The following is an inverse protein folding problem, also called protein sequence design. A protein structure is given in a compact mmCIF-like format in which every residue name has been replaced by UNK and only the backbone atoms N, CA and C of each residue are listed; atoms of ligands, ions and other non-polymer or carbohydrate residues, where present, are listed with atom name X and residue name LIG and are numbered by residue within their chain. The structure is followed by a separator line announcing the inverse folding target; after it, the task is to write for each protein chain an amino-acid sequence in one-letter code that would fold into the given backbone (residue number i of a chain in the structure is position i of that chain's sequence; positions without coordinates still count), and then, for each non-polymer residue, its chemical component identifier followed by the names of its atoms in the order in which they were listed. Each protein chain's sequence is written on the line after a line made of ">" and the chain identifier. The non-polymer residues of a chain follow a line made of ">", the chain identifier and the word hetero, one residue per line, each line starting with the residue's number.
data_IF_920774452763
#
_entry.id   IF_920774452763
#
_cell.length_a   1.000
_cell.length_b   1.000
_cell.length_c   1.000
_cell.angle_alpha   90.00
_cell.angle_beta   90.00
_cell.angle_gamma   90.00
#
_symmetry.space_group_name_H-M   'P 1'
#
loop_
_entity.id
_entity.type
_entity.pdbx_description
1 polymer ?
#
# COMPACT_ATOMS: atom_id res chain seq x y z
N UNK A 1 -3.22 -2.51 1.11
CA UNK A 1 -2.93 -1.52 2.97
C UNK A 1 -2.75 -0.51 2.68
N UNK A 2 -1.56 0.26 2.52
CA UNK A 2 -1.13 1.29 2.12
C UNK A 2 -2.10 2.57 2.00
N UNK A 3 -2.63 2.50 0.77
CA UNK A 3 -3.76 2.83 -0.16
C UNK A 3 -4.92 3.31 0.59
N UNK A 4 -5.09 2.17 1.45
CA UNK A 4 -6.71 2.19 2.47
C UNK A 4 -6.58 2.95 3.58
N UNK A 5 -5.47 3.20 4.33
CA UNK A 5 -4.85 3.97 5.30
C UNK A 5 -4.48 5.31 5.16
N UNK A 6 -4.18 5.53 4.00
CA UNK A 6 -4.23 7.06 3.34
C UNK A 6 -5.66 7.62 2.86
N UNK A 7 -6.59 6.90 2.18
CA UNK A 7 -7.85 7.25 2.77
C UNK A 7 -8.46 7.53 3.95
N UNK A 8 -8.30 6.36 4.82
CA UNK A 8 -8.89 6.95 6.45
C UNK A 8 -8.23 8.28 6.71
N UNK A 9 -7.23 8.37 6.89
CA UNK A 9 -6.59 9.10 7.07
C UNK A 9 -6.95 10.89 6.40
N UNK A 10 -6.95 11.36 5.03
CA UNK A 10 -7.40 12.16 4.87
C UNK A 10 -8.36 11.92 3.62
N UNK A 11 -9.54 11.46 4.16
CA UNK A 11 -11.02 11.65 3.55
C UNK A 11 -11.63 12.59 2.59
N UNK A 12 -11.78 12.04 1.65
CA UNK A 12 -11.98 13.20 0.29
C UNK A 12 -11.17 14.38 -0.26
N UNK A 13 -9.90 14.22 0.56
CA UNK A 13 -8.58 15.29 0.22
C UNK A 13 -7.47 14.53 -0.73
N UNK A 14 -7.44 13.27 -0.56
CA UNK A 14 -6.66 12.43 -1.68
C UNK A 14 -7.12 11.34 -2.76
N UNK A 15 -6.98 10.71 -3.97
CA UNK A 15 -7.62 9.68 -4.61
C UNK A 15 -6.02 8.69 -4.37
N UNK A 16 -6.40 7.41 -3.32
CA UNK A 16 -4.90 6.72 -2.95
C UNK A 16 -5.44 5.50 -4.02
N UNK A 17 -5.18 4.84 -5.09
CA UNK A 17 -4.55 3.61 -5.31
C UNK A 17 -3.73 2.48 -5.08
N UNK A 18 -4.05 1.24 -5.06
CA UNK A 18 -3.15 0.37 -4.89
C UNK A 18 -2.64 -0.68 -5.47
N UNK A 19 -1.75 -0.81 -6.42
CA UNK A 19 -1.92 -2.26 -7.20
C UNK A 19 -0.62 -3.05 -6.88
N UNK A 20 -0.40 -4.21 -7.50
CA UNK A 20 0.73 -5.09 -7.41
C UNK A 20 1.60 -5.20 -8.78
N UNK A 21 2.86 -5.40 -8.70
CA UNK A 21 3.36 -5.86 -10.16
C UNK A 21 3.18 -7.51 -9.72
N UNK A 22 2.79 -8.08 -9.29
CA UNK A 22 2.44 -9.28 -9.33
C UNK A 22 0.42 -9.74 -9.34
N UNK A 23 -0.13 -10.30 -9.90
CA UNK A 23 -1.17 -10.63 -9.38
C UNK A 23 -1.45 -11.46 -8.46
N UNK A 24 -1.13 -10.77 -7.15
CA UNK A 24 -1.89 -11.65 -5.83
C UNK A 24 -2.97 -11.39 -5.46
N UNK A 25 -3.76 -12.59 -4.51
CA UNK A 25 -4.89 -12.86 -3.63
C UNK A 25 -5.30 -12.46 -3.12
N UNK A 26 -6.54 -11.71 -2.68
CA UNK A 26 -6.35 -10.85 -1.24
C UNK A 26 -6.02 -11.88 0.12
N UNK A 27 -5.11 -11.14 0.72
CA UNK A 27 -4.57 -11.68 2.06
C UNK A 27 -5.89 -11.51 2.96
N UNK A 28 -5.61 -12.53 3.82
CA UNK A 28 -6.59 -12.68 4.88
C UNK A 28 -6.05 -11.81 6.21
N UNK A 29 -4.41 -12.21 6.66
CA UNK A 29 -3.61 -11.29 7.49
C UNK A 29 -4.25 -9.76 7.54
N UNK A 30 -3.92 -9.34 6.01
CA UNK A 30 -3.99 -7.80 5.82
C UNK A 30 -5.64 -7.30 5.94
N UNK A 31 -6.65 -8.59 5.92
CA UNK A 31 -7.81 -8.15 6.18
C UNK A 31 -8.12 -8.12 7.88
N UNK A 32 -7.54 -9.11 8.53
CA UNK A 32 -7.63 -9.16 9.77
C UNK A 32 -6.83 -8.22 10.57
N UNK A 33 -5.75 -7.35 10.18
CA UNK A 33 -5.31 -6.51 10.85
C UNK A 33 -5.73 -4.95 10.05
N UNK A 34 -6.63 -4.82 8.84
CA UNK A 34 -6.91 -3.89 9.16
C UNK A 34 -8.15 -3.78 9.62
N UNK A 35 -8.89 -4.77 9.99
CA UNK A 35 -10.15 -4.52 10.50
C UNK A 35 -10.28 -4.17 12.02
N UNK A 36 -9.21 -4.68 12.94
CA UNK A 36 -8.72 -3.95 13.60
C UNK A 36 -8.41 -2.51 14.25
N UNK A 37 -7.93 -1.85 12.81
CA UNK A 37 -8.07 -0.14 12.87
C UNK A 37 -9.11 0.44 12.38
N UNK A 38 -10.62 -0.50 12.11
CA UNK A 38 -11.60 -0.21 11.48
C UNK A 38 -11.92 0.13 10.29
N UNK A 39 -10.96 -0.40 9.48
CA UNK A 39 -10.96 -0.53 7.96
C UNK A 39 -11.41 -1.90 7.56
N UNK A 40 -12.99 -1.82 6.62
CA UNK A 40 -13.32 -3.21 6.11
C UNK A 40 -12.47 -2.91 4.58
N UNK A 41 -11.75 -4.17 4.94
CA UNK A 41 -11.08 -4.51 3.36
C UNK A 41 -11.83 -5.86 2.37
N UNK A 42 -12.83 -6.09 3.02
CA UNK A 42 -14.02 -7.24 2.21
C UNK A 42 -14.26 -6.95 1.12
N UNK A 43 -14.59 -5.66 0.10
CA UNK A 43 -14.39 -5.26 -0.99
C UNK A 43 -13.44 -5.07 -1.52
N UNK A 44 -11.73 -5.14 -1.40
CA UNK A 44 -10.80 -4.73 -1.97
C UNK A 44 -10.63 -5.93 -2.27
N UNK A 45 -10.34 -5.56 -3.52
CA UNK A 45 -9.58 -6.71 -4.93
C UNK A 45 -8.67 -5.91 -5.03
N UNK A 46 -7.48 -7.14 -5.34
CA UNK A 46 -6.34 -6.65 -5.38
C UNK A 46 -5.95 -6.17 -6.91
N UNK A 47 -5.61 -5.12 -7.14
CA UNK A 47 -5.60 -5.25 -8.71
C UNK A 47 -4.07 -5.31 -9.22
N UNK A 48 -3.76 -5.71 -10.38
CA UNK A 48 -2.31 -5.06 -11.11
C UNK A 48 -1.51 -4.68 -11.89
N UNK A 49 -0.69 -4.12 -11.69
CA UNK A 49 -0.16 -2.64 -12.33
C UNK A 49 -0.43 -2.83 -13.79
N UNK A 50 -0.55 -3.60 -14.68
CA UNK A 50 -0.90 -3.75 -15.87
C UNK A 50 -2.61 -3.53 -16.21
N UNK A 51 -3.56 -3.28 -15.63
CA UNK A 51 -5.13 -3.19 -15.36
C UNK A 51 -4.82 -1.77 -14.78
N UNK A 52 -4.10 -1.17 -14.71
CA UNK A 52 -4.17 0.59 -14.00
C UNK A 52 -4.30 1.24 -15.47
N UNK A 53 -5.77 1.58 -15.55
CA UNK A 53 -5.68 2.68 -16.67
C UNK A 53 -5.53 4.09 -16.50
N UNK A 54 -5.23 4.11 -15.38
CA UNK A 54 -4.28 5.39 -14.82
C UNK A 54 -2.72 5.63 -15.24
N UNK A 55 -2.58 6.58 -15.74
CA UNK A 55 -1.12 6.66 -16.43
C UNK A 55 -0.74 7.96 -15.71
N UNK A 56 -1.40 8.89 -15.28
CA UNK A 56 -0.52 10.00 -14.31
C UNK A 56 -1.11 10.04 -12.93
N UNK A 57 -0.24 10.19 -12.06
CA UNK A 57 0.10 10.31 -10.65
C UNK A 57 0.64 11.49 -10.02
N UNK A 58 0.44 11.73 -8.84
CA UNK A 58 1.11 13.12 -8.88
C UNK A 58 2.18 12.71 -7.87
N UNK A 59 2.07 11.98 -7.39
CA UNK A 59 3.00 10.94 -5.87
C UNK A 59 2.73 9.58 -6.69
N UNK A 60 3.77 7.99 -6.83
CA UNK A 60 4.03 6.92 -6.59
C UNK A 60 4.84 6.27 -5.60
N UNK A 61 4.02 5.93 -4.95
CA UNK A 61 5.05 5.67 -3.83
C UNK A 61 5.30 3.85 -3.75
N UNK A 62 6.93 3.41 -4.04
CA UNK A 62 7.14 1.65 -4.14
C UNK A 62 7.25 1.23 -3.01
N UNK A 63 6.46 -0.07 -2.93
CA UNK A 63 7.11 -0.60 -1.17
C UNK A 63 7.97 -1.87 -1.81
N UNK A 64 8.17 -2.71 -2.83
CA UNK A 64 9.12 -3.51 -2.95
C UNK A 64 9.84 -3.19 -4.39
N UNK A 65 11.13 -3.65 -3.99
CA UNK A 65 12.42 -3.64 -4.60
C UNK A 65 12.09 -3.56 -6.11
N UNK A 66 11.51 -4.80 -6.95
CA UNK A 66 10.88 -4.69 -7.99
C UNK A 66 10.15 -4.23 -8.96
N UNK A 67 9.48 -2.97 -7.63
CA UNK A 67 8.10 -2.04 -8.32
C UNK A 67 8.56 -0.77 -8.49
N UNK A 68 9.85 -0.27 -8.35
CA UNK A 68 10.46 0.75 -9.35
C UNK A 68 10.75 0.34 -11.17
N UNK A 69 11.19 -0.62 -11.18
CA UNK A 69 11.37 -1.40 -12.67
C UNK A 69 10.36 -1.42 -13.59
N UNK A 70 9.58 -2.10 -12.62
CA UNK A 70 7.60 -2.36 -13.05
C UNK A 70 7.04 -0.75 -13.53
N UNK A 71 7.36 0.32 -12.45
CA UNK A 71 6.58 1.13 -13.14
C UNK A 71 7.36 2.07 -14.02
N UNK A 72 8.66 2.14 -14.48
CA UNK A 72 9.39 2.46 -15.55
C UNK A 72 8.95 1.94 -16.67
N UNK A 73 8.82 0.52 -16.69
CA UNK A 73 8.43 -0.04 -17.78
C UNK A 73 7.00 0.12 -18.65
N UNK A 74 5.90 -0.02 -17.34
CA UNK A 74 4.28 0.71 -17.78
C UNK A 74 4.66 2.21 -18.47
N UNK A 75 5.28 2.88 -17.97
CA UNK A 75 5.63 4.43 -18.26
C UNK A 75 4.89 5.19 -17.79
N UNK A 76 4.44 5.23 -16.45
CA UNK A 76 4.04 5.80 -15.55
C UNK A 76 4.08 7.12 -15.29
N UNK A 77 3.84 8.54 -15.77
CA UNK A 77 3.83 9.86 -15.34
C UNK A 77 3.67 10.23 -14.28
N UNK A 78 4.45 10.65 -13.66
CA UNK A 78 4.21 10.73 -11.73
C UNK A 78 5.28 11.64 -11.33
N UNK A 79 4.48 13.00 -10.99
CA UNK A 79 5.52 14.10 -10.48
C UNK A 79 6.27 13.87 -9.51
N UNK A 80 5.93 12.93 -8.28
CA UNK A 80 7.56 12.13 -7.75
C UNK A 80 6.92 11.04 -7.63
N UNK A 81 8.56 10.24 -7.22
CA UNK A 81 8.67 8.95 -7.12
C UNK A 81 9.43 8.65 -6.16
N UNK A 82 9.01 7.52 -5.28
CA UNK A 82 9.64 7.36 -3.75
C UNK A 82 9.25 6.08 -3.50
N UNK A 83 10.47 5.44 -3.14
CA UNK A 83 10.47 4.31 -2.49
C UNK A 83 10.61 3.97 -1.22
N UNK A 84 9.56 3.19 -0.49
CA UNK A 84 9.73 3.12 1.31
C UNK A 84 10.38 1.38 1.15
N UNK A 85 11.23 1.37 2.06
CA UNK A 85 11.59 0.33 2.38
C UNK A 85 11.04 -0.45 3.49
N UNK A 86 10.01 -1.57 2.88
CA UNK A 86 9.43 -1.97 4.03
C UNK A 86 9.35 -3.33 3.83
N UNK A 87 9.58 -4.15 5.50
CA UNK A 87 9.58 -5.54 5.63
C UNK A 87 8.19 -6.18 4.98
N UNK A 88 8.57 -7.34 4.15
CA UNK A 88 7.34 -8.32 3.25
C UNK A 88 7.22 -8.95 4.88
N UNK A 89 6.06 -8.87 5.43
CA UNK A 89 4.95 -9.27 6.40
C UNK A 89 4.92 -11.19 6.00
N UNK A 90 4.87 -11.20 4.34
CA UNK A 90 4.67 -12.84 3.49
C UNK A 90 6.00 -13.53 3.81
N UNK A 91 6.91 -13.10 3.85
CA UNK A 91 8.34 -13.64 4.29
C UNK A 91 8.43 -14.21 5.58
N UNK A 92 7.78 -13.48 6.78
CA UNK A 92 7.79 -14.01 8.18
C UNK A 92 7.16 -15.57 8.36
N UNK A 93 8.43 -16.29 8.40
CA UNK A 93 7.41 -17.97 9.16
C UNK A 93 7.52 -18.30 10.38
N UNK A 94 6.05 -18.59 10.65
CA UNK A 94 6.17 -18.86 12.05
C UNK A 94 4.73 -19.40 12.68
N UNK A 95 4.31 -19.08 13.81
CA UNK A 95 3.10 -19.36 14.00
C UNK A 95 2.77 -18.05 13.40
N UNK A 96 1.02 -18.68 13.83
CA UNK A 96 -0.02 -17.21 13.28
C UNK A 96 0.28 -15.98 13.74
N UNK A 97 0.41 -15.91 15.33
CA UNK A 97 0.05 -15.12 15.91
C UNK A 97 1.34 -14.36 14.94
N UNK A 98 2.86 -14.67 15.32
CA UNK A 98 4.18 -14.27 15.09
C UNK A 98 3.82 -13.36 13.27
N UNK A 99 3.42 -13.83 12.63
CA UNK A 99 2.85 -13.45 11.31
C UNK A 99 1.93 -11.98 11.21
N UNK A 100 0.61 -12.49 12.24
CA UNK A 100 -0.01 -10.99 12.41
C UNK A 100 0.71 -9.98 12.92
N UNK A 101 1.71 -10.13 13.75
CA UNK A 101 1.84 -9.43 14.51
C UNK A 101 3.02 -8.19 13.50
N UNK A 102 4.08 -9.14 12.53
CA UNK A 102 4.35 -8.57 11.25
C UNK A 102 3.56 -7.91 10.81
N UNK A 103 2.43 -8.47 10.10
CA UNK A 103 1.42 -7.27 9.59
C UNK A 103 1.18 -5.98 10.31
N UNK A 104 0.48 -5.84 11.90
CA UNK A 104 0.05 -5.37 12.42
C UNK A 104 1.14 -4.07 12.65
N UNK A 105 2.65 -4.28 12.43
CA UNK A 105 3.91 -3.61 12.97
C UNK A 105 4.31 -3.03 11.43
N UNK A 106 3.95 -3.68 10.47
CA UNK A 106 3.72 -2.60 8.75
C UNK A 106 2.86 -1.90 9.06
N UNK A 107 1.26 -2.34 9.24
CA UNK A 107 0.70 -1.25 9.31
C UNK A 107 0.47 -0.08 9.75
N UNK A 108 0.98 -0.47 11.14
CA UNK A 108 1.36 0.85 11.96
C UNK A 108 2.65 1.89 11.43
N UNK A 109 3.84 1.25 11.11
CA UNK A 109 4.68 1.79 10.06
C UNK A 109 4.02 2.39 8.89
N UNK A 110 3.52 2.13 7.85
CA UNK A 110 3.01 2.26 6.78
C UNK A 110 1.70 4.04 7.39
N UNK A 111 1.12 3.38 8.49
CA UNK A 111 0.09 4.95 8.98
C UNK A 111 1.22 6.11 9.15
N UNK A 112 2.38 5.85 9.79
CA UNK A 112 2.96 6.46 10.08
C UNK A 112 3.52 7.46 8.90
N UNK A 113 3.90 6.93 8.20
CA UNK A 113 4.88 6.90 7.06
C UNK A 113 4.01 8.06 6.14
N UNK A 114 3.13 7.02 5.67
CA UNK A 114 1.53 7.74 5.08
C UNK A 114 1.35 9.37 5.54
N UNK A 115 1.22 9.34 6.77
CA UNK A 115 0.74 10.74 7.30
C UNK A 115 1.69 11.80 7.39
N UNK A 116 3.25 11.42 8.22
CA UNK A 116 4.33 12.76 7.81
C UNK A 116 4.47 12.65 6.65
N UNK A 117 3.88 12.17 5.47
CA UNK A 117 4.37 12.79 3.91
C UNK A 117 3.63 13.31 3.25
N UNK A 118 1.86 12.70 3.53
CA UNK A 118 0.72 13.07 2.89
C UNK A 118 -0.12 14.55 3.28
N UNK A 119 0.35 14.62 4.91
CA UNK A 119 -0.02 15.85 5.35
C UNK A 119 0.27 17.02 4.79
N UNK A 120 1.34 17.54 4.70
CA UNK A 120 2.11 18.66 4.06
C UNK A 120 1.82 18.50 2.49
N UNK A 121 1.35 17.67 1.83
CA UNK A 121 0.66 18.02 0.43
C UNK A 121 -0.99 18.48 0.60
N UNK A 122 -1.42 17.56 1.42
CA UNK A 122 -2.83 18.10 1.75
C UNK A 122 -3.05 19.62 2.43
N UNK A 123 -2.63 19.62 2.71
CA UNK A 123 -2.58 20.68 4.27
C UNK A 123 -3.04 21.69 3.70
#
# INVERSE_FOLDING_TARGET
>A
MAAALARQAFPGRVIARSVGVNGGKADQFVHEVMEEVGIDMSVHTPHILDELVANHFDLVITLSDDAPEAVERKGLEAGAIEQWQVDDPSLVEGNRELVLNAYRDLRDSLRKRVRARLEPLVA
#
